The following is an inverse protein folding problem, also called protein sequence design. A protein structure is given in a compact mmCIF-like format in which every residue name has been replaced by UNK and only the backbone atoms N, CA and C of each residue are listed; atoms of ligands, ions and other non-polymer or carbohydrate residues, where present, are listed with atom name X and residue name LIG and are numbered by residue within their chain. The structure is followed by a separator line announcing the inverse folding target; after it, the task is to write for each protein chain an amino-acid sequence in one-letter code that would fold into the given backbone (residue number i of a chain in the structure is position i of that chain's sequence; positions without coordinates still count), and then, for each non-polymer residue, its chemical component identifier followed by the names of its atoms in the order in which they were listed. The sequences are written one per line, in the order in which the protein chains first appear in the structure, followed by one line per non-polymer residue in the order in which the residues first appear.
data_IF_560899038541
#
_entry.id   IF_560899038541
#
_cell.length_a   1.000
_cell.length_b   1.000
_cell.length_c   1.000
_cell.angle_alpha   90.00
_cell.angle_beta   90.00
_cell.angle_gamma   90.00
#
_symmetry.space_group_name_H-M   'P 1'
#
loop_
_entity.id
_entity.type
_entity.pdbx_description
1 polymer ?
#
# COMPACT_ATOMS: atom_id res chain seq x y z
N UNK A 1 -2.12 -21.71 4.18
CA UNK A 1 -1.92 -20.60 4.85
C UNK A 1 -2.34 -19.80 3.06
N UNK A 2 -2.95 -18.40 3.58
CA UNK A 2 -3.18 -17.81 2.30
C UNK A 2 -1.94 -16.90 2.63
N UNK A 3 -1.20 -16.54 1.65
CA UNK A 3 -0.35 -15.52 1.34
C UNK A 3 -0.58 -14.12 1.53
N UNK A 4 0.09 -13.18 2.27
CA UNK A 4 -0.36 -11.72 2.21
C UNK A 4 0.30 -10.67 2.26
N UNK A 5 0.40 -9.72 1.73
CA UNK A 5 1.44 -8.51 1.85
C UNK A 5 0.36 -7.60 2.70
N UNK A 6 1.24 -6.41 3.65
CA UNK A 6 0.58 -5.88 4.26
C UNK A 6 1.33 -4.56 4.60
N UNK A 7 0.60 -3.41 4.59
CA UNK A 7 1.76 -2.12 4.99
C UNK A 7 2.11 -1.55 3.39
N UNK A 8 1.75 -1.91 2.00
CA UNK A 8 2.18 -1.82 0.61
C UNK A 8 3.09 -2.53 0.72
N UNK A 9 3.36 -3.90 1.18
CA UNK A 9 4.27 -4.46 0.97
C UNK A 9 5.42 -4.76 1.53
N UNK A 10 5.68 -3.56 3.42
CA UNK A 10 6.67 -3.42 4.19
C UNK A 10 6.60 -5.06 5.05
N UNK A 11 5.30 -5.63 5.02
CA UNK A 11 4.83 -6.96 6.08
C UNK A 11 4.62 -8.23 4.81
N UNK A 12 5.35 -9.06 5.25
CA UNK A 12 4.67 -10.17 3.96
C UNK A 12 4.76 -11.17 5.10
N UNK A 13 3.53 -12.34 4.54
CA UNK A 13 3.10 -13.60 4.78
C UNK A 13 3.40 -14.57 3.91
N UNK A 14 4.35 -15.40 3.86
CA UNK A 14 4.48 -16.61 2.63
C UNK A 14 3.38 -17.74 2.77
N UNK A 15 3.28 -18.12 1.79
CA UNK A 15 2.61 -19.78 1.77
C UNK A 15 2.81 -20.81 2.71
N UNK A 16 3.92 -20.27 3.26
CA UNK A 16 4.31 -21.05 4.14
C UNK A 16 4.11 -21.44 5.86
N UNK A 17 3.87 -19.84 5.47
CA UNK A 17 3.36 -19.29 7.22
C UNK A 17 4.45 -17.91 7.80
N UNK A 18 5.84 -18.03 7.12
CA UNK A 18 7.20 -17.08 7.37
C UNK A 18 6.41 -15.88 7.16
N UNK A 19 6.76 -14.95 8.16
CA UNK A 19 6.57 -13.88 8.18
C UNK A 19 7.53 -12.63 8.02
N UNK A 20 7.83 -11.84 7.21
CA UNK A 20 8.78 -10.94 7.28
C UNK A 20 8.46 -9.70 7.28
N UNK A 21 9.52 -9.08 7.79
CA UNK A 21 9.18 -7.51 7.96
C UNK A 21 10.08 -6.43 7.24
N UNK A 22 9.77 -5.78 6.64
CA UNK A 22 11.00 -4.63 6.10
C UNK A 22 10.68 -3.27 6.14
N UNK A 23 11.64 -3.11 7.08
CA UNK A 23 11.23 -1.43 7.40
C UNK A 23 12.18 -0.73 8.90
N UNK A 24 12.41 0.31 9.18
CA UNK A 24 13.18 0.63 10.40
C UNK A 24 12.12 1.10 11.45
N UNK A 25 11.73 -0.19 12.28
CA UNK A 25 10.61 0.52 13.14
C UNK A 25 11.06 1.27 14.07
N UNK A 26 12.44 1.26 14.51
CA UNK A 26 12.85 2.10 15.59
C UNK A 26 12.44 3.96 15.28
N UNK A 27 13.11 3.93 13.66
CA UNK A 27 12.45 5.54 13.02
C UNK A 27 11.35 5.81 12.93
N UNK A 28 10.63 4.59 12.63
CA UNK A 28 9.32 4.71 12.53
C UNK A 28 8.62 5.30 14.18
N UNK A 29 9.03 4.95 15.45
CA UNK A 29 8.28 4.87 16.45
C UNK A 29 9.19 6.26 17.10
N UNK A 30 10.34 6.78 16.33
CA UNK A 30 10.64 8.36 16.53
C UNK A 30 9.81 9.16 15.55
N UNK A 31 9.92 8.77 14.54
CA UNK A 31 8.68 10.21 13.78
C UNK A 31 7.35 10.04 14.66
N UNK A 32 6.79 8.46 14.59
CA UNK A 32 5.04 8.77 15.75
C UNK A 32 5.58 9.88 16.73
N UNK A 33 6.69 10.15 17.67
CA UNK A 33 6.77 10.34 18.89
C UNK A 33 6.73 12.04 18.06
N UNK A 34 8.06 12.03 17.04
CA UNK A 34 8.02 13.90 16.36
C UNK A 34 6.72 14.11 15.70
N UNK A 35 6.16 13.59 15.22
CA UNK A 35 4.51 13.71 14.70
C UNK A 35 3.62 14.21 15.67
N UNK A 36 3.39 13.44 16.92
CA UNK A 36 2.44 13.78 18.12
C UNK A 36 3.43 15.40 18.97
N UNK A 37 4.45 15.58 18.91
CA UNK A 37 4.40 16.59 19.23
C UNK A 37 4.74 17.49 18.03
N UNK A 38 4.98 17.72 17.10
CA UNK A 38 4.74 18.55 16.24
C UNK A 38 3.60 18.84 15.64
N UNK A 39 2.73 18.08 15.64
CA UNK A 39 1.00 18.21 15.55
C UNK A 39 0.26 18.53 16.37
N UNK A 40 0.96 18.65 17.87
CA UNK A 40 -0.27 18.35 19.40
C UNK A 40 -1.42 19.44 19.24
N UNK A 41 -1.27 20.87 18.64
CA UNK A 41 -2.55 21.64 17.85
C UNK A 41 -3.08 21.40 16.87
N UNK A 42 -2.97 20.35 15.59
CA UNK A 42 -3.28 20.13 15.16
C UNK A 42 -4.25 18.92 15.20
N UNK A 43 -3.85 17.89 16.29
CA UNK A 43 -4.78 17.09 16.93
C UNK A 43 -5.57 17.28 17.65
N UNK A 44 -5.33 18.45 18.29
CA UNK A 44 -6.66 18.76 18.98
C UNK A 44 -7.80 18.91 18.03
N UNK A 45 -7.54 19.84 16.71
CA UNK A 45 -8.41 19.89 15.65
C UNK A 45 -9.03 19.06 15.35
N UNK A 46 -8.45 17.59 15.36
CA UNK A 46 -9.13 16.72 14.32
C UNK A 46 -7.77 15.49 13.82
N UNK A 47 -6.69 16.10 13.84
CA UNK A 47 -6.06 15.05 12.84
C UNK A 47 -5.40 13.79 13.82
N UNK A 48 -5.36 12.64 13.32
CA UNK A 48 -4.77 11.57 13.50
C UNK A 48 -4.12 11.11 13.01
N UNK A 49 -3.26 10.76 14.00
CA UNK A 49 -1.55 10.00 14.22
C UNK A 49 -2.17 8.09 14.17
N UNK A 50 -2.05 7.38 13.31
CA UNK A 50 -1.86 5.72 13.08
C UNK A 50 -0.73 5.34 12.58
N UNK A 51 -0.35 4.44 14.03
CA UNK A 51 1.27 3.73 14.27
C UNK A 51 0.94 2.36 13.44
N UNK A 52 1.15 2.05 12.36
CA UNK A 52 1.24 0.96 11.80
C UNK A 52 2.37 0.15 11.94
N UNK A 53 3.62 0.25 13.03
CA UNK A 53 4.68 -0.40 13.01
C UNK A 53 5.75 -0.18 12.25
N UNK A 54 5.57 -0.95 11.45
CA UNK A 54 6.64 -0.43 10.21
C UNK A 54 6.07 1.09 9.22
N UNK A 55 5.38 1.79 9.59
CA UNK A 55 4.68 2.70 8.99
C UNK A 55 4.23 3.99 10.09
N UNK A 56 3.51 5.18 9.63
CA UNK A 56 2.78 6.13 10.36
C UNK A 56 2.02 6.57 9.28
N UNK A 57 0.30 6.70 9.83
CA UNK A 57 -0.03 7.39 8.80
C UNK A 57 -0.65 8.72 9.89
N UNK A 58 -0.89 10.04 8.67
CA UNK A 58 -1.47 11.13 9.60
C UNK A 58 -2.39 11.71 8.61
N UNK A 59 -3.69 10.83 9.20
CA UNK A 59 -4.68 11.46 8.69
C UNK A 59 -5.22 12.77 9.35
N UNK A 60 -5.80 13.72 7.75
CA UNK A 60 -6.57 14.71 8.29
C UNK A 60 -7.76 15.01 7.36
N UNK A 61 -8.61 14.08 7.53
CA UNK A 61 -9.63 14.34 7.29
C UNK A 61 -10.92 15.23 7.95
N UNK A 62 -10.69 15.17 8.87
CA UNK A 62 -11.81 15.63 10.55
C UNK A 62 -10.92 16.78 10.29
N UNK A 63 -9.87 17.40 10.11
CA UNK A 63 -9.19 18.95 9.61
C UNK A 63 -8.59 19.25 8.89
N UNK A 64 -9.46 19.57 7.59
CA UNK A 64 -9.13 19.23 6.10
C UNK A 64 -7.89 20.88 6.11
N UNK A 65 -8.37 22.18 6.68
CA UNK A 65 -7.60 23.20 6.85
C UNK A 65 -6.09 23.36 7.15
N UNK A 66 -5.76 22.01 8.37
CA UNK A 66 -4.47 21.74 8.50
C UNK A 66 -3.71 20.48 7.47
N UNK A 67 -3.89 20.74 6.64
CA UNK A 67 -3.52 19.90 5.52
C UNK A 67 -1.81 20.47 5.41
N UNK A 68 -1.55 21.98 5.50
CA UNK A 68 -0.65 22.62 5.37
C UNK A 68 0.55 22.19 5.68
N UNK A 69 0.18 22.15 7.69
CA UNK A 69 0.64 21.53 8.93
C UNK A 69 1.15 20.22 8.60
N UNK A 70 0.27 19.45 8.20
CA UNK A 70 0.82 18.10 8.68
C UNK A 70 1.34 17.69 7.49
N UNK A 71 1.55 18.17 6.33
CA UNK A 71 2.78 17.98 4.80
C UNK A 71 4.02 18.60 4.98
N UNK A 72 4.09 19.48 6.11
CA UNK A 72 5.22 20.53 6.70
C UNK A 72 5.74 19.18 7.60
N UNK A 73 5.24 18.65 8.59
CA UNK A 73 5.04 17.85 9.91
C UNK A 73 6.06 16.65 9.08
N UNK A 74 5.01 16.10 8.22
CA UNK A 74 5.64 15.08 7.95
C UNK A 74 6.94 14.91 6.83
N UNK A 75 7.00 15.44 5.95
CA UNK A 75 8.06 15.85 4.96
C UNK A 75 9.25 16.16 5.82
N UNK A 76 9.30 16.68 7.33
CA UNK A 76 10.47 17.27 7.65
C UNK A 76 10.98 15.89 8.34
N UNK A 77 9.84 15.05 8.79
CA UNK A 77 10.62 13.77 9.53
C UNK A 77 10.95 12.54 8.57
N UNK A 78 10.07 12.84 7.90
CA UNK A 78 10.55 11.73 6.45
C UNK A 78 12.16 12.13 6.53
N UNK A 79 12.57 13.30 6.24
CA UNK A 79 13.82 13.59 5.53
C UNK A 79 15.01 13.15 7.15
N UNK A 80 14.35 13.70 8.24
CA UNK A 80 15.33 13.48 9.28
C UNK A 80 15.17 12.26 9.83
N UNK A 81 14.15 11.25 9.98
CA UNK A 81 14.48 9.85 9.88
C UNK A 81 14.64 9.21 8.90
N UNK A 82 15.09 9.32 7.47
CA UNK A 82 15.03 8.81 6.22
C UNK A 82 13.61 7.69 5.91
N UNK A 83 12.46 8.31 5.86
CA UNK A 83 11.45 7.46 5.75
C UNK A 83 10.94 7.89 4.22
N UNK A 84 10.35 6.94 3.83
CA UNK A 84 9.21 7.07 2.41
C UNK A 84 7.70 7.77 2.54
N UNK A 85 8.19 9.35 2.22
CA UNK A 85 6.99 9.80 2.05
C UNK A 85 5.82 9.50 0.85
N UNK A 86 4.51 9.01 1.17
CA UNK A 86 3.30 8.62 0.40
C UNK A 86 2.36 9.59 1.11
N UNK A 87 1.87 10.66 -0.17
CA UNK A 87 0.62 11.08 -0.19
C UNK A 87 -0.85 10.22 -0.67
N UNK A 88 -2.09 10.90 -0.29
CA UNK A 88 -2.96 9.49 -0.23
C UNK A 88 -4.12 10.56 -0.37
N UNK A 89 -5.68 10.53 -0.45
CA UNK A 89 -6.69 11.43 0.01
C UNK A 89 -6.62 11.57 1.35
N UNK A 90 -6.30 12.73 2.31
CA UNK A 90 -6.79 13.53 3.38
C UNK A 90 -6.29 12.67 3.85
N UNK A 91 -4.68 12.13 4.11
CA UNK A 91 -3.97 11.09 4.66
C UNK A 91 -2.26 11.77 3.59
N UNK A 92 -1.53 11.22 5.19
CA UNK A 92 0.17 11.76 4.64
C UNK A 92 0.42 10.15 5.19
N UNK A 93 1.53 9.34 4.52
CA UNK A 93 2.20 8.01 4.89
C UNK A 93 3.48 8.13 5.44
N UNK A 94 4.14 8.37 6.39
CA UNK A 94 5.62 7.83 6.17
C UNK A 94 5.68 6.22 6.56
N UNK A 95 6.27 5.67 5.65
CA UNK A 95 7.36 4.45 5.63
C UNK A 95 8.99 3.89 5.84
N UNK A 96 9.14 3.12 6.61
CA UNK A 96 10.72 2.92 7.05
C UNK A 96 11.06 1.98 5.97
N UNK A 97 10.55 1.73 4.72
CA UNK A 97 11.05 1.31 3.47
C UNK A 97 10.78 1.87 2.10
N UNK A 98 11.27 1.35 0.86
CA UNK A 98 10.66 1.42 -0.32
C UNK A 98 9.58 0.60 -1.14
N UNK A 99 9.15 -0.25 -0.28
CA UNK A 99 8.23 -1.31 -0.62
C UNK A 99 6.84 -0.62 -1.06
N UNK A 100 6.36 -1.50 -2.08
CA UNK A 100 5.40 -1.32 -2.73
C UNK A 100 4.70 -2.71 -2.84
N UNK A 101 3.48 -2.39 -3.77
CA UNK A 101 2.55 -3.59 -3.90
C UNK A 101 3.58 -4.56 -4.78
N UNK A 102 4.07 -3.46 -6.43
CA UNK A 102 4.99 -4.42 -7.26
C UNK A 102 6.11 -5.20 -6.77
N UNK A 103 6.85 -4.36 -5.61
CA UNK A 103 7.99 -5.37 -4.98
C UNK A 103 6.91 -7.04 -4.32
N UNK A 104 6.31 -6.42 -3.98
CA UNK A 104 5.46 -7.59 -2.80
C UNK A 104 4.92 -9.03 -3.67
N UNK A 105 4.41 -8.49 -4.71
CA UNK A 105 3.95 -9.25 -5.98
C UNK A 105 5.31 -10.24 -6.51
N UNK A 106 6.36 -9.68 -6.89
CA UNK A 106 7.89 -10.17 -7.42
C UNK A 106 8.41 -10.79 -6.45
N UNK A 107 7.94 -10.95 -5.01
CA UNK A 107 8.65 -11.73 -4.26
C UNK A 107 8.11 -12.71 -3.70
N UNK A 108 7.08 -13.09 -4.07
CA UNK A 108 5.66 -14.25 -3.94
C UNK A 108 5.96 -14.89 -5.60
N UNK A 109 6.53 -14.21 -6.04
CA UNK A 109 6.45 -14.93 -7.68
C UNK A 109 7.99 -15.40 -7.68
N UNK A 110 8.72 -15.23 -6.59
CA UNK A 110 10.31 -15.88 -6.50
C UNK A 110 10.33 -16.75 -5.93
N UNK A 111 9.17 -17.50 -4.88
CA UNK A 111 9.18 -18.70 -4.13
C UNK A 111 7.77 -19.48 -4.11
N UNK A 112 7.48 -20.89 -3.78
CA UNK A 112 6.75 -21.44 -3.89
C UNK A 112 5.56 -21.18 -3.03
N UNK A 113 4.17 -21.68 -3.71
CA UNK A 113 4.02 -22.24 -4.34
C UNK A 113 3.79 -20.96 -5.89
N UNK A 114 4.22 -20.08 -5.67
CA UNK A 114 3.86 -18.67 -7.23
C UNK A 114 5.04 -18.94 -7.87
N UNK A 115 6.14 -19.58 -7.75
CA UNK A 115 7.02 -19.53 -8.58
C UNK A 115 6.82 -19.72 -10.20
N UNK A 116 7.23 -19.14 -11.12
CA UNK A 116 6.37 -19.51 -12.69
C UNK A 116 5.43 -19.08 -12.96
N UNK A 117 4.54 -19.29 -11.57
CA UNK A 117 2.92 -18.74 -12.10
C UNK A 117 2.87 -17.25 -13.04
N UNK A 118 1.96 -16.93 -13.48
CA UNK A 118 1.46 -15.72 -14.64
C UNK A 118 0.05 -14.95 -13.44
N UNK A 119 0.74 -13.94 -12.84
CA UNK A 119 -0.15 -13.29 -12.16
C UNK A 119 -1.16 -12.55 -12.81
N UNK A 120 -2.70 -12.60 -11.93
CA UNK A 120 -3.44 -11.33 -12.31
C UNK A 120 -3.72 -10.74 -10.98
N UNK A 121 -3.18 -9.20 -11.08
CA UNK A 121 -3.18 -8.34 -10.29
C UNK A 121 -5.04 -7.23 -10.61
N UNK A 122 -5.42 -7.39 -9.29
CA UNK A 122 -6.89 -6.68 -8.87
C UNK A 122 -6.35 -5.56 -8.29
N UNK A 123 -6.61 -3.79 -8.49
CA UNK A 123 -6.76 -2.81 -7.95
C UNK A 123 -7.84 -1.70 -8.29
N UNK A 124 -7.75 -1.18 -7.46
CA UNK A 124 -8.65 -0.02 -7.67
C UNK A 124 -8.16 1.39 -7.20
N UNK A 125 -7.01 1.53 -6.74
CA UNK A 125 -5.89 2.84 -6.30
C UNK A 125 -5.06 3.13 -7.18
N UNK A 126 -4.13 4.31 -7.32
CA UNK A 126 -2.60 4.48 -8.13
C UNK A 126 -1.62 3.80 -7.34
N UNK A 127 -1.68 3.72 -5.92
CA UNK A 127 -0.75 2.69 -5.78
C UNK A 127 -0.60 1.45 -5.91
N UNK A 128 -1.55 0.20 -6.89
CA UNK A 128 -1.76 -0.47 -7.57
C UNK A 128 -0.96 -0.59 -8.89
N UNK A 129 -0.60 0.92 -9.40
CA UNK A 129 0.08 0.65 -10.24
C UNK A 129 1.62 -0.12 -10.35
N UNK A 130 2.55 -0.08 -9.54
CA UNK A 130 3.38 -0.67 -9.22
C UNK A 130 3.19 -2.43 -9.44
N UNK A 131 2.30 -2.81 -8.64
CA UNK A 131 1.98 -4.04 -9.13
C UNK A 131 0.94 -4.39 -10.10
N UNK A 132 0.51 -3.52 -10.89
CA UNK A 132 -0.02 -3.96 -12.40
C UNK A 132 1.12 -3.85 -13.16
N UNK A 133 2.58 -2.77 -13.36
CA UNK A 133 3.49 -3.26 -13.97
C UNK A 133 4.61 -4.84 -13.92
N UNK A 134 4.46 -4.66 -12.30
CA UNK A 134 4.70 -6.12 -12.09
C UNK A 134 4.17 -7.39 -12.36
N UNK A 135 2.94 -7.62 -12.63
CA UNK A 135 2.06 -8.71 -13.12
C UNK A 135 2.23 -8.68 -14.74
N UNK A 136 2.46 -7.46 -15.00
CA UNK A 136 2.88 -7.71 -17.00
C UNK A 136 4.06 -8.10 -17.18
N UNK A 137 5.22 -7.95 -16.76
CA UNK A 137 6.63 -7.87 -16.65
C UNK A 137 6.87 -9.56 -16.46
N UNK A 138 5.92 -10.17 -15.48
CA UNK A 138 5.93 -11.78 -14.85
C UNK A 138 5.00 -12.29 -16.09
N UNK A 139 4.01 -11.69 -17.32
CA UNK A 139 4.33 -12.33 -18.13
C UNK A 139 2.25 -12.81 -17.60
N UNK A 140 1.80 -12.13 -16.98
CA UNK A 140 0.54 -11.73 -16.34
C UNK A 140 0.01 -10.45 -16.71
N UNK A 141 -1.41 -10.01 -15.70
CA UNK A 141 -1.98 -8.82 -16.42
C UNK A 141 -2.55 -7.95 -15.10
N UNK A 142 -2.90 -7.05 -15.63
CA UNK A 142 -3.68 -6.04 -14.71
C UNK A 142 -4.71 -5.84 -14.81
N UNK A 143 -5.48 -5.69 -13.96
CA UNK A 143 -7.39 -5.45 -14.05
C UNK A 143 -7.91 -3.85 -12.96
N UNK A 144 -7.90 -2.79 -13.81
CA UNK A 144 -8.05 -1.61 -12.22
C UNK A 144 -9.54 -1.77 -12.68
N UNK A 145 -10.27 -1.33 -11.34
CA UNK A 145 -11.30 -1.59 -10.92
C UNK A 145 -11.43 -0.16 -11.13
N UNK A 146 -12.84 0.06 -11.43
CA UNK A 146 -13.66 1.54 -11.37
C UNK A 146 -12.41 2.74 -12.27
N UNK A 147 -12.21 2.29 -13.85
CA UNK A 147 -11.32 3.00 -14.32
C UNK A 147 -11.26 4.37 -14.29
N UNK A 148 -10.67 5.15 -13.90
CA UNK A 148 -10.92 6.87 -14.08
C UNK A 148 -9.46 7.46 -14.47
N UNK A 149 -8.34 6.69 -14.52
CA UNK A 149 -7.04 7.09 -15.10
C UNK A 149 -6.69 6.46 -16.47
N UNK A 150 -5.67 6.59 -16.63
CA UNK A 150 -4.71 5.96 -18.02
C UNK A 150 -3.59 5.02 -17.13
N UNK A 151 -3.73 3.78 -17.13
CA UNK A 151 -3.33 2.80 -16.23
C UNK A 151 -2.61 1.90 -16.79
N UNK A 152 -1.38 0.97 -16.12
CA UNK A 152 -0.68 0.27 -16.91
C UNK A 152 -1.36 -1.09 -16.27
N UNK A 153 -2.53 -1.37 -15.79
CA UNK A 153 -3.72 -2.29 -16.49
C UNK A 153 -4.13 -2.65 -17.71
N UNK A 154 -3.95 -3.65 -17.91
CA UNK A 154 -4.58 -4.08 -19.57
C UNK A 154 -6.01 -4.27 -19.33
N UNK A 155 -6.74 -4.37 -18.49
CA UNK A 155 -7.88 -4.54 -18.46
C UNK A 155 -8.73 -3.72 -16.98
N UNK A 156 -10.15 -3.71 -17.42
CA UNK A 156 -11.05 -2.95 -16.68
C UNK A 156 -12.20 -3.48 -15.88
N UNK A 157 -12.54 -3.67 -15.11
CA UNK A 157 -13.53 -3.68 -14.37
C UNK A 157 -14.44 -2.78 -13.90
N UNK A 158 -15.69 -2.36 -14.10
CA UNK A 158 -16.85 -1.84 -14.18
C UNK A 158 -16.56 -0.76 -12.21
N UNK A 159 -16.74 -2.27 -11.84
CA UNK A 159 -17.42 -2.18 -10.32
C UNK A 159 -16.67 -3.16 -9.27
N UNK A 160 -16.76 -3.73 -8.19
CA UNK A 160 -16.77 -4.54 -7.04
C UNK A 160 -17.57 -5.73 -7.45
N UNK A 161 -18.54 -5.44 -8.28
CA UNK A 161 -19.69 -6.85 -8.45
C UNK A 161 -19.40 -7.08 -9.48
N UNK A 162 -18.57 -6.62 -10.87
CA UNK A 162 -18.02 -7.20 -11.59
C UNK A 162 -16.99 -7.83 -11.31
N UNK A 163 -16.20 -7.56 -10.65
CA UNK A 163 -14.79 -8.46 -9.64
C UNK A 163 -15.52 -9.77 -9.64
N UNK A 164 -16.43 -10.15 -8.49
CA UNK A 164 -17.05 -11.19 -7.79
C UNK A 164 -17.66 -11.66 -8.68
N UNK A 165 -18.67 -11.24 -10.45
CA UNK A 165 -18.93 -11.88 -10.64
C UNK A 165 -18.35 -12.70 -12.07
N UNK A 166 -17.19 -11.92 -12.40
CA UNK A 166 -15.92 -12.43 -13.02
C UNK A 166 -15.01 -13.49 -12.20
N UNK A 167 -14.73 -13.29 -10.77
CA UNK A 167 -14.25 -14.57 -10.56
C UNK A 167 -15.33 -15.71 -10.11
N UNK A 168 -16.57 -15.31 -10.38
CA UNK A 168 -17.39 -16.79 -10.33
C UNK A 168 -17.23 -17.57 -11.49
N UNK A 169 -17.35 -16.55 -12.88
CA UNK A 169 -17.21 -17.23 -13.52
C UNK A 169 -16.23 -18.41 -13.94
N UNK A 170 -14.85 -17.38 -13.64
CA UNK A 170 -13.32 -18.25 -13.38
C UNK A 170 -13.54 -19.81 -12.69
N UNK A 171 -14.20 -19.53 -11.77
CA UNK A 171 -13.97 -20.69 -10.83
C UNK A 171 -15.20 -21.68 -11.52
N UNK A 172 -16.48 -21.34 -12.04
CA UNK A 172 -17.38 -22.05 -12.92
C UNK A 172 -16.11 -23.13 -13.84
N UNK A 173 -15.51 -21.90 -14.58
CA UNK A 173 -14.50 -22.50 -15.72
C UNK A 173 -13.53 -23.88 -15.28
N UNK A 174 -13.11 -23.87 -14.35
CA UNK A 174 -11.80 -24.40 -13.41
C UNK A 174 -12.60 -25.94 -13.11
N UNK A 175 -13.59 -26.02 -13.40
CA UNK A 175 -14.23 -27.32 -12.58
C UNK A 175 -14.52 -28.50 -13.77
#
# INVERSE_FOLDING_TARGET
VIAVAGVHGLERRSADGRVETQGAEADVALAVEGLTRSLSAEIADGVEIENKGVGVAVHYRNAPDRAAGVRHATTTLARDHGLHLQPGHMVVELKGGDADKGRALAAFLAEPPFAGAHPVMIGDDRTDEAAFRAAEAAGGFGILVDPRWASAARYGLADTRAVSDWLTQLAEAAR
#
